data_IF_443498079635
#
_entry.id   IF_443498079635
#
_cell.length_a   1.000
_cell.length_b   1.000
_cell.length_c   1.000
_cell.angle_alpha   90.00
_cell.angle_beta   90.00
_cell.angle_gamma   90.00
#
_symmetry.space_group_name_H-M   'P 1'
#
loop_
_entity.id
_entity.type
_entity.pdbx_description
1 polymer ?
#
# COMPACT_ATOMS: atom_id res chain seq x y z
N UNK A 1 -38.69 8.40 -20.86
CA UNK A 1 -37.17 7.98 -21.29
C UNK A 1 -36.40 7.99 -19.89
N UNK A 2 -36.54 7.34 -19.17
CA UNK A 2 -35.58 6.09 -17.79
C UNK A 2 -34.15 6.30 -18.29
N UNK A 3 -33.52 7.24 -18.12
CA UNK A 3 -31.96 7.42 -18.46
C UNK A 3 -31.51 6.35 -17.12
N UNK A 4 -31.25 4.60 -17.79
CA UNK A 4 -30.02 3.92 -17.00
C UNK A 4 -29.00 4.41 -16.52
N UNK A 5 -28.90 5.35 -15.76
CA UNK A 5 -27.19 5.60 -15.01
C UNK A 5 -26.28 3.75 -14.88
N UNK A 6 -25.50 3.73 -15.87
CA UNK A 6 -24.89 2.30 -15.80
C UNK A 6 -23.68 3.36 -14.93
N UNK A 7 -23.90 2.53 -13.32
CA UNK A 7 -22.86 2.34 -12.58
C UNK A 7 -21.85 1.97 -13.03
N UNK A 8 -20.13 2.68 -13.50
CA UNK A 8 -19.04 2.51 -14.05
C UNK A 8 -18.31 2.39 -12.84
N UNK A 9 -18.79 2.40 -11.55
CA UNK A 9 -17.94 1.51 -10.49
C UNK A 9 -17.93 -0.08 -10.60
N UNK A 10 -16.67 -0.18 -10.80
CA UNK A 10 -16.12 -1.39 -11.36
C UNK A 10 -15.45 -1.91 -9.59
N UNK A 11 -15.09 -0.81 -8.84
CA UNK A 11 -14.82 -1.14 -7.37
C UNK A 11 -15.62 -2.25 -6.23
N UNK A 12 -15.46 -3.19 -5.69
CA UNK A 12 -16.48 -3.53 -4.54
C UNK A 12 -16.31 -3.39 -3.18
N UNK A 13 -17.01 -2.51 -3.25
CA UNK A 13 -16.93 -1.78 -1.62
C UNK A 13 -17.66 -2.66 -0.35
N UNK A 14 -17.08 -2.77 0.41
CA UNK A 14 -17.77 -3.01 1.53
C UNK A 14 -17.25 -2.62 3.44
N UNK A 15 -18.82 -2.20 3.67
CA UNK A 15 -18.16 -1.21 5.13
C UNK A 15 -18.37 -2.66 6.35
N UNK A 16 -17.62 -2.35 7.71
CA UNK A 16 -17.64 -3.25 8.73
C UNK A 16 -18.35 -2.64 9.66
N UNK A 17 -18.44 -2.60 10.92
CA UNK A 17 -18.84 -1.92 12.24
C UNK A 17 -17.54 -1.80 12.85
N UNK A 18 -16.25 -2.02 12.83
CA UNK A 18 -15.16 -1.70 13.12
C UNK A 18 -13.42 -2.13 12.44
N UNK A 19 -12.80 -1.25 12.79
CA UNK A 19 -11.30 -1.66 12.09
C UNK A 19 -10.82 -2.94 11.84
N UNK A 20 -11.32 -3.74 13.24
CA UNK A 20 -11.03 -4.65 13.70
C UNK A 20 -11.49 -5.95 12.55
N UNK A 21 -13.34 -5.57 12.66
CA UNK A 21 -13.63 -6.34 11.34
C UNK A 21 -13.60 -5.91 10.41
N UNK A 22 -13.28 -4.97 9.94
CA UNK A 22 -12.43 -4.82 8.13
C UNK A 22 -11.02 -5.51 8.10
N UNK A 23 -10.48 -5.59 9.48
CA UNK A 23 -9.09 -6.18 9.11
C UNK A 23 -9.56 -7.56 8.65
N UNK A 24 -10.67 -8.58 9.64
CA UNK A 24 -10.50 -10.00 9.28
C UNK A 24 -11.15 -9.96 7.99
N UNK A 25 -12.13 -9.54 7.75
CA UNK A 25 -12.63 -9.18 6.46
C UNK A 25 -11.62 -9.15 4.80
N UNK A 26 -10.88 -8.28 5.05
CA UNK A 26 -10.30 -7.88 3.87
C UNK A 26 -8.56 -9.29 4.37
N UNK A 27 -8.62 -9.63 5.15
CA UNK A 27 -7.53 -10.91 5.10
C UNK A 27 -7.87 -12.14 4.82
N UNK A 28 -9.32 -12.32 5.20
CA UNK A 28 -10.23 -13.48 4.29
C UNK A 28 -10.44 -13.23 3.12
N UNK A 29 -10.33 -12.10 2.77
CA UNK A 29 -10.30 -11.63 0.93
C UNK A 29 -9.63 -12.02 0.43
N UNK A 30 -8.43 -11.68 1.29
CA UNK A 30 -6.64 -11.65 0.34
C UNK A 30 -6.59 -13.25 0.86
N UNK A 31 -6.42 -14.32 1.88
CA UNK A 31 -6.38 -15.60 1.88
C UNK A 31 -7.16 -16.69 0.74
N UNK A 32 -8.74 -16.14 0.30
CA UNK A 32 -8.88 -16.46 -0.68
C UNK A 32 -8.09 -16.15 -1.82
N UNK A 33 -7.99 -15.50 -1.90
CA UNK A 33 -7.24 -14.55 -3.42
C UNK A 33 -5.54 -15.51 -3.46
N UNK A 34 -5.01 -15.52 -2.25
CA UNK A 34 -3.66 -16.36 -2.22
C UNK A 34 -3.85 -18.46 -1.92
N UNK A 35 -4.84 -18.53 -1.86
CA UNK A 35 -5.41 -20.12 -2.04
C UNK A 35 -5.69 -20.19 -3.61
N UNK A 36 -6.41 -19.74 -4.09
CA UNK A 36 -7.06 -19.29 -5.94
C UNK A 36 -5.42 -19.56 -6.52
N UNK A 37 -4.70 -18.30 -5.87
CA UNK A 37 -3.16 -18.26 -6.86
C UNK A 37 -2.19 -19.77 -7.00
N UNK A 38 -2.19 -20.50 -5.64
CA UNK A 38 -1.88 -21.42 -5.48
C UNK A 38 -2.48 -22.35 -6.22
N UNK A 39 -3.69 -22.46 -6.92
CA UNK A 39 -3.77 -23.09 -7.67
C UNK A 39 -3.44 -23.20 -9.31
N UNK A 40 -2.65 -22.27 -9.44
CA UNK A 40 -2.17 -22.53 -11.12
C UNK A 40 -0.51 -21.76 -10.58
N UNK A 41 -0.42 -21.29 -9.67
CA UNK A 41 1.23 -20.30 -9.82
C UNK A 41 2.23 -21.46 -8.72
N UNK A 42 3.16 -21.49 -9.02
CA UNK A 42 3.97 -22.38 -7.71
C UNK A 42 5.43 -20.87 -7.25
N UNK A 43 5.19 -19.86 -7.66
CA UNK A 43 5.39 -18.94 -6.67
C UNK A 43 4.22 -17.70 -6.79
N UNK A 44 3.91 -16.71 -5.74
CA UNK A 44 2.80 -15.99 -5.91
C UNK A 44 3.43 -14.57 -5.14
N UNK A 45 3.64 -14.01 -6.27
CA UNK A 45 4.13 -12.36 -6.24
C UNK A 45 2.97 -11.63 -5.02
N UNK A 46 4.11 -10.65 -4.49
CA UNK A 46 2.73 -10.30 -3.50
C UNK A 46 3.09 -8.47 -3.18
N UNK A 47 2.67 -8.25 -2.93
CA UNK A 47 2.82 -6.35 -2.36
C UNK A 47 2.42 -6.34 -0.93
N UNK A 48 3.06 -5.84 -0.06
CA UNK A 48 2.38 -5.74 1.35
C UNK A 48 2.69 -3.91 1.67
N UNK A 49 1.82 -3.14 1.65
CA UNK A 49 1.76 -1.82 2.32
C UNK A 49 2.01 -2.09 3.81
N UNK A 50 2.40 -0.69 4.24
CA UNK A 50 2.43 -0.34 5.87
C UNK A 50 1.70 -0.12 6.37
N UNK A 51 1.67 0.43 7.92
CA UNK A 51 0.93 1.78 8.57
C UNK A 51 -0.39 1.47 9.31
N UNK A 52 -0.65 2.14 10.63
CA UNK A 52 -1.56 1.49 11.25
C UNK A 52 -3.26 0.87 10.36
N UNK A 53 -3.20 1.29 9.17
CA UNK A 53 -4.59 0.84 8.16
C UNK A 53 -4.13 -0.53 8.18
N UNK A 54 -2.56 -1.33 8.07
CA UNK A 54 -2.78 -2.70 7.73
C UNK A 54 -2.83 -3.56 8.27
N UNK A 55 -2.32 -2.88 10.15
CA UNK A 55 -2.08 -3.94 10.73
C UNK A 55 -3.23 -5.01 11.34
N UNK A 56 -4.30 -4.41 11.47
CA UNK A 56 -5.59 -5.65 11.81
C UNK A 56 -5.30 -6.40 10.31
N UNK A 57 -5.38 -5.93 9.45
CA UNK A 57 -5.33 -6.93 8.37
C UNK A 57 -4.62 -7.69 8.33
N UNK A 58 -3.17 -7.68 8.14
CA UNK A 58 -1.79 -8.07 8.25
C UNK A 58 -2.36 -9.12 9.57
N UNK A 59 -2.12 -9.00 10.81
CA UNK A 59 -2.49 -9.95 12.22
C UNK A 59 -3.80 -10.97 11.90
N UNK A 60 -4.65 -10.49 10.84
CA UNK A 60 -5.48 -11.54 11.13
C UNK A 60 -5.02 -12.78 9.95
N UNK A 61 -4.20 -12.09 8.82
CA UNK A 61 -4.04 -12.67 8.03
C UNK A 61 -2.87 -13.94 8.06
N UNK A 62 -2.00 -13.40 9.43
CA UNK A 62 -0.81 -14.24 9.54
C UNK A 62 -1.39 -15.62 10.73
N UNK A 63 -2.28 -15.02 10.91
CA UNK A 63 -2.99 -16.44 12.12
C UNK A 63 -3.88 -17.24 11.48
N UNK A 64 -4.20 -16.77 9.85
CA UNK A 64 -5.36 -17.62 9.22
C UNK A 64 -4.77 -19.12 8.48
N UNK A 65 -4.97 -20.68 8.86
CA UNK A 65 -4.54 -21.37 8.31
C UNK A 65 -4.32 -21.74 6.88
N UNK A 66 -3.57 -22.61 6.25
CA UNK A 66 -3.38 -23.21 5.16
C UNK A 66 -3.24 -21.87 4.18
N UNK A 67 -2.76 -20.94 4.50
CA UNK A 67 -2.07 -19.91 3.61
C UNK A 67 -0.69 -20.58 3.13
N UNK A 68 -0.63 -20.46 1.34
CA UNK A 68 0.56 -20.78 0.91
C UNK A 68 2.09 -19.79 1.19
N UNK A 69 2.42 -19.90 2.44
CA UNK A 69 3.36 -19.06 2.57
C UNK A 69 4.92 -18.96 2.35
N UNK A 70 4.99 -20.11 1.74
CA UNK A 70 6.44 -20.84 1.29
C UNK A 70 6.26 -20.88 0.20
N UNK A 71 5.21 -20.29 -0.86
CA UNK A 71 5.25 -19.84 -2.00
C UNK A 71 5.08 -18.66 -2.59
N UNK A 72 5.13 -17.73 -1.35
CA UNK A 72 5.12 -16.46 -1.35
C UNK A 72 6.37 -15.80 -1.57
N UNK A 73 6.24 -14.59 -2.54
CA UNK A 73 7.75 -13.34 -2.60
C UNK A 73 6.76 -12.11 -2.51
N UNK A 74 7.13 -12.15 -0.82
CA UNK A 74 6.49 -10.76 -0.76
C UNK A 74 7.25 -9.51 -1.19
N UNK A 75 6.71 -8.43 -1.85
CA UNK A 75 7.37 -7.14 -1.81
C UNK A 75 6.97 -6.24 -1.15
N UNK A 76 7.54 -5.19 -0.73
CA UNK A 76 7.56 -4.17 -0.01
C UNK A 76 6.84 -2.95 -1.03
N UNK A 77 6.05 -2.22 -0.70
CA UNK A 77 5.20 -1.19 -1.13
C UNK A 77 6.30 0.10 -1.09
N UNK A 78 6.80 0.79 -0.36
CA UNK A 78 7.56 2.15 -0.54
C UNK A 78 8.37 2.41 0.68
N UNK A 79 9.48 2.98 0.99
CA UNK A 79 10.40 3.01 2.12
C UNK A 79 10.76 4.40 2.37
N UNK A 80 11.37 4.96 3.15
CA UNK A 80 11.96 6.54 3.39
C UNK A 80 13.43 6.11 2.71
N UNK A 81 14.28 7.33 1.90
CA UNK A 81 15.24 6.94 1.78
C UNK A 81 16.27 7.46 2.85
N UNK A 82 17.00 7.03 2.84
CA UNK A 82 18.28 7.03 4.10
C UNK A 82 18.15 6.75 5.72
N UNK A 83 16.60 6.01 5.73
CA UNK A 83 16.32 5.58 7.15
C UNK A 83 17.24 4.09 7.48
N UNK A 84 17.89 4.38 8.88
CA UNK A 84 18.05 3.07 9.74
C UNK A 84 17.18 1.72 9.51
N UNK A 85 17.84 0.80 9.08
CA UNK A 85 17.09 -0.56 8.89
C UNK A 85 16.40 -1.22 10.24
N UNK A 86 16.77 -0.27 11.16
CA UNK A 86 16.53 -0.72 12.15
C UNK A 86 15.47 0.01 12.90
N UNK A 87 15.23 1.57 12.50
CA UNK A 87 14.69 2.91 12.87
C UNK A 87 13.36 1.77 13.24
N UNK A 88 12.61 2.18 14.12
CA UNK A 88 11.03 2.10 14.54
C UNK A 88 10.33 2.63 13.40
N UNK A 89 10.38 3.65 12.99
CA UNK A 89 9.64 4.14 11.63
C UNK A 89 10.04 3.57 10.31
N UNK A 90 10.77 2.45 10.02
CA UNK A 90 11.67 1.89 8.45
C UNK A 90 10.65 1.29 8.54
N UNK A 91 9.88 1.05 7.48
CA UNK A 91 8.67 0.50 6.73
C UNK A 91 9.09 -1.30 6.84
N UNK A 92 10.27 -1.56 6.32
CA UNK A 92 11.12 -2.50 6.36
C UNK A 92 11.00 -3.43 7.68
N UNK A 93 11.37 -2.29 8.84
CA UNK A 93 11.31 -3.13 10.43
C UNK A 93 9.77 -3.51 10.70
N UNK A 94 8.88 -2.86 10.14
CA UNK A 94 7.58 -3.15 10.67
C UNK A 94 7.07 -4.12 9.70
N UNK A 95 7.58 -4.05 8.52
CA UNK A 95 6.97 -5.67 7.91
C UNK A 95 7.91 -6.89 8.13
N UNK A 96 9.35 -6.47 8.78
CA UNK A 96 9.80 -7.83 9.62
C UNK A 96 8.97 -7.90 10.44
N UNK A 97 8.33 -6.90 11.58
CA UNK A 97 8.06 -6.99 13.24
C UNK A 97 6.49 -7.64 12.80
N UNK A 98 5.58 -7.41 12.05
CA UNK A 98 3.86 -7.58 11.75
C UNK A 98 4.33 -8.59 11.02
N UNK A 99 4.80 -9.13 9.84
CA UNK A 99 4.46 -10.20 8.75
C UNK A 99 5.85 -11.22 8.87
N UNK A 100 6.78 -10.67 8.31
CA UNK A 100 7.44 -11.60 7.64
C UNK A 100 8.82 -12.66 8.16
N UNK A 101 8.71 -12.29 9.67
CA UNK A 101 8.89 -12.92 10.77
C UNK A 101 8.29 -13.89 11.44
N UNK A 102 6.93 -13.79 11.04
CA UNK A 102 6.29 -14.41 11.43
C UNK A 102 5.31 -15.72 10.95
N UNK A 103 5.79 -15.82 9.88
CA UNK A 103 5.14 -16.51 8.73
C UNK A 103 6.77 -17.23 7.84
N UNK A 104 6.80 -18.31 7.17
CA UNK A 104 7.62 -18.78 6.36
C UNK A 104 7.46 -18.26 5.14
N UNK A 105 7.93 -17.25 4.83
CA UNK A 105 7.77 -16.93 3.43
C UNK A 105 8.46 -17.76 2.21
N UNK A 106 8.40 -17.44 1.02
CA UNK A 106 9.33 -18.18 -0.06
C UNK A 106 10.84 -17.56 0.11
N UNK A 107 10.21 -15.81 -0.19
CA UNK A 107 11.37 -14.95 -0.14
C UNK A 107 10.48 -13.27 0.07
N UNK A 108 11.74 -12.69 0.89
CA UNK A 108 11.07 -11.25 1.03
C UNK A 108 11.30 -10.21 0.27
N UNK A 109 11.14 -9.10 -0.53
CA UNK A 109 12.02 -8.27 -1.37
C UNK A 109 11.69 -7.18 -0.62
N UNK A 110 12.77 -6.43 0.41
CA UNK A 110 12.61 -5.26 0.87
C UNK A 110 13.14 -3.97 -0.09
N UNK A 111 12.87 -2.87 -0.23
CA UNK A 111 13.58 -1.98 -0.92
C UNK A 111 14.53 -1.86 0.21
N UNK A 112 15.85 -2.12 -0.14
CA UNK A 112 17.03 -1.72 0.82
C UNK A 112 17.29 0.19 0.28
N UNK A 113 17.04 1.02 0.98
CA UNK A 113 17.19 2.48 1.07
C UNK A 113 18.53 2.72 1.97
N UNK A 114 19.51 2.54 1.54
CA UNK A 114 20.71 2.89 2.29
C UNK A 114 20.79 3.81 2.77
N UNK A 115 21.40 3.82 3.94
CA UNK A 115 22.09 5.15 4.43
C UNK A 115 22.62 5.57 3.44
N UNK A 116 22.72 7.18 3.28
CA UNK A 116 23.44 8.04 3.03
C UNK A 116 25.07 7.44 2.82
N UNK A 117 25.73 6.37 2.18
CA UNK A 117 26.63 6.41 2.13
C UNK A 117 27.27 7.75 1.71
N UNK A 118 27.98 8.05 2.30
CA UNK A 118 29.04 9.73 2.90
C UNK A 118 29.15 9.95 1.29
N UNK A 119 28.94 10.87 0.64
CA UNK A 119 28.69 11.50 -1.04
C UNK A 119 29.81 11.08 -2.07
N UNK A 120 30.63 10.16 -1.47
CA UNK A 120 31.63 9.31 -1.91
C UNK A 120 31.20 8.03 -3.00
N UNK A 121 29.75 7.97 -2.96
CA UNK A 121 29.41 6.62 -3.46
C UNK A 121 28.37 6.54 -4.80
N UNK A 122 28.19 8.31 -4.78
CA UNK A 122 27.70 8.11 -6.46
C UNK A 122 26.05 8.05 -6.07
N UNK A 123 25.24 8.01 -4.91
CA UNK A 123 23.49 7.63 -5.08
C UNK A 123 23.44 8.39 -3.99
N UNK A 124 23.34 9.64 -3.62
CA UNK A 124 22.86 10.61 -2.85
C UNK A 124 21.34 10.66 -2.80
N UNK A 125 20.71 9.34 -3.38
CA UNK A 125 18.98 9.75 -3.47
C UNK A 125 18.42 8.56 -3.67
N UNK A 126 18.75 7.35 -3.85
CA UNK A 126 17.91 6.01 -3.44
C UNK A 126 18.08 5.66 -4.89
N UNK A 127 18.09 5.84 -5.83
CA UNK A 127 17.71 6.14 -7.41
C UNK A 127 18.28 4.89 -8.11
N UNK A 128 19.58 4.58 -7.89
CA UNK A 128 20.33 3.02 -7.74
C UNK A 128 19.24 2.00 -7.42
N UNK A 129 18.92 2.03 -6.16
CA UNK A 129 17.90 1.34 -5.11
C UNK A 129 16.82 1.27 -5.52
N UNK A 130 16.00 2.03 -6.19
CA UNK A 130 14.44 2.19 -6.78
C UNK A 130 15.23 1.48 -8.28
N UNK A 131 15.78 1.69 -9.40
CA UNK A 131 15.82 1.19 -10.52
C UNK A 131 16.21 -0.41 -10.28
N UNK A 132 17.05 -0.73 -9.08
CA UNK A 132 17.07 -2.12 -8.84
C UNK A 132 16.07 -3.17 -8.23
N UNK A 133 14.98 -2.27 -7.76
CA UNK A 133 13.95 -2.52 -7.19
C UNK A 133 12.99 -2.57 -7.95
N UNK A 134 12.62 -1.68 -9.07
CA UNK A 134 11.90 -1.84 -10.31
C UNK A 134 12.43 -2.75 -11.37
N UNK A 135 13.51 -3.15 -10.99
CA UNK A 135 13.85 -4.93 -12.07
C UNK A 135 13.69 -5.63 -11.49
N UNK A 136 13.40 -6.10 -10.47
CA UNK A 136 13.05 -7.43 -9.37
C UNK A 136 11.62 -7.32 -9.48
N UNK A 137 10.43 -6.10 -9.48
CA UNK A 137 9.22 -5.81 -9.72
C UNK A 137 8.80 -6.40 -10.77
N UNK A 138 9.32 -5.71 -11.96
CA UNK A 138 9.38 -6.60 -13.63
C UNK A 138 9.63 -8.23 -13.97
N UNK A 139 10.46 -8.14 -13.35
CA UNK A 139 10.68 -10.10 -13.52
C UNK A 139 9.63 -10.91 -12.64
N UNK A 140 8.94 -10.06 -11.57
CA UNK A 140 7.92 -11.28 -10.95
C UNK A 140 6.75 -9.91 -10.80
N UNK A 141 6.25 -9.40 -11.06
CA UNK A 141 5.27 -8.86 -11.23
C UNK A 141 4.04 -9.50 -10.03
N UNK A 142 4.02 -8.45 -8.96
CA UNK A 142 2.65 -8.76 -8.27
C UNK A 142 1.53 -9.26 -8.29
N UNK A 143 0.97 -10.44 -7.98
CA UNK A 143 -0.71 -10.73 -8.96
C UNK A 143 -1.56 -10.21 -7.45
N UNK A 144 -1.20 -9.76 -6.34
CA UNK A 144 -1.97 -8.95 -5.42
C UNK A 144 -1.32 -8.18 -4.41
N UNK A 145 -2.19 -7.03 -4.17
CA UNK A 145 -1.55 -5.67 -3.50
C UNK A 145 -2.67 -5.97 -2.42
N UNK A 146 -1.82 -5.90 -0.90
CA UNK A 146 -2.32 -5.37 0.08
C UNK A 146 -2.09 -4.07 0.36
N UNK A 147 -3.21 -3.17 0.26
CA UNK A 147 -2.69 -1.49 0.58
C UNK A 147 -3.54 -0.91 1.25
N UNK A 148 -3.45 0.56 1.54
CA UNK A 148 -4.34 1.13 1.64
C UNK A 148 -4.73 2.36 1.20
N UNK A 149 -5.10 3.72 1.63
CA UNK A 149 -5.13 5.52 1.33
C UNK A 149 -5.22 5.72 2.33
N UNK A 150 -3.84 6.84 1.88
CA UNK A 150 -3.81 8.09 2.51
C UNK A 150 -4.65 8.88 2.71
N UNK A 151 -4.50 10.06 3.92
CA UNK A 151 -5.44 10.98 4.19
C UNK A 151 -5.89 12.18 3.48
N UNK A 152 -4.58 12.26 2.41
CA UNK A 152 -5.14 13.16 1.29
C UNK A 152 -5.53 12.50 -0.05
N UNK A 153 -5.67 11.34 0.13
CA UNK A 153 -5.85 10.16 -0.76
C UNK A 153 -4.71 9.75 -1.55
N UNK A 154 -3.30 9.44 -1.41
CA UNK A 154 -2.27 8.85 -1.65
C UNK A 154 -2.51 7.35 -1.70
N UNK A 155 -2.06 7.27 -3.14
CA UNK A 155 -1.47 5.64 -2.85
C UNK A 155 -0.40 5.07 -3.10
N UNK A 156 0.56 4.36 -1.81
CA UNK A 156 2.01 4.37 -1.77
C UNK A 156 2.36 5.73 -1.42
N UNK A 157 3.45 6.43 -1.86
CA UNK A 157 3.76 7.72 -1.55
C UNK A 157 3.94 8.43 -3.38
N UNK A 158 2.68 7.92 -3.56
CA UNK A 158 2.13 8.62 -4.92
C UNK A 158 1.11 9.77 -4.57
N UNK A 159 1.75 11.07 -4.18
CA UNK A 159 0.71 11.98 -3.31
C UNK A 159 0.06 12.78 -4.29
N UNK A 160 -0.91 13.51 -4.09
CA UNK A 160 -1.60 14.27 -4.91
C UNK A 160 -0.76 15.40 -6.13
N UNK A 161 -0.84 15.10 -7.04
CA UNK A 161 0.02 15.47 -8.48
C UNK A 161 0.71 14.37 -8.79
N UNK A 162 0.23 13.38 -8.40
CA UNK A 162 1.45 12.16 -8.73
C UNK A 162 1.06 11.69 -10.68
N UNK A 163 2.20 11.50 -11.35
CA UNK A 163 1.73 11.03 -12.48
C UNK A 163 1.22 9.73 -12.90
N UNK A 164 0.01 9.68 -13.82
CA UNK A 164 -1.11 8.55 -13.42
C UNK A 164 -0.29 7.66 -14.81
N UNK A 165 0.81 8.44 -15.54
CA UNK A 165 1.15 7.75 -16.78
C UNK A 165 3.16 7.37 -16.63
N UNK A 166 3.38 7.90 -15.24
CA UNK A 166 4.57 7.89 -14.97
C UNK A 166 5.55 6.46 -15.45
N UNK A 167 6.45 6.25 -16.21
CA UNK A 167 7.19 4.94 -17.47
C UNK A 167 7.64 4.48 -16.35
N UNK A 168 8.27 4.83 -15.11
CA UNK A 168 8.87 4.03 -13.89
C UNK A 168 8.51 3.08 -13.10
N UNK A 169 8.62 1.95 -13.02
CA UNK A 169 8.13 1.29 -11.95
C UNK A 169 8.50 1.87 -10.45
N UNK A 170 9.56 2.01 -10.26
CA UNK A 170 9.80 2.41 -8.39
C UNK A 170 10.60 3.86 -9.16
N UNK A 171 10.22 4.92 -8.34
CA UNK A 171 11.02 6.20 -8.45
C UNK A 171 11.30 6.24 -7.19
N UNK A 172 12.18 7.72 -6.27
CA UNK A 172 12.58 8.73 -5.72
C UNK A 172 11.59 9.69 -5.70
N UNK A 173 10.62 9.76 -4.23
CA UNK A 173 9.89 10.98 -4.67
C UNK A 173 10.48 11.88 -3.29
N UNK A 174 9.68 13.24 -3.46
CA UNK A 174 10.06 14.34 -2.27
C UNK A 174 8.27 13.91 -1.53
N UNK A 175 8.47 14.07 -0.64
CA UNK A 175 7.38 13.85 0.46
C UNK A 175 7.02 14.87 0.55
N UNK A 176 5.69 15.29 0.46
CA UNK A 176 4.62 16.38 0.28
C UNK A 176 4.53 16.33 2.37
N UNK A 177 5.00 17.48 2.55
CA UNK A 177 5.01 17.96 4.00
C UNK A 177 3.12 17.69 4.97
N UNK A 178 2.52 17.65 4.42
CA UNK A 178 1.34 16.86 5.05
C UNK A 178 1.32 15.91 5.19
N UNK A 179 1.98 14.89 4.12
CA UNK A 179 2.13 13.14 4.85
C UNK A 179 3.12 13.02 5.41
N UNK A 180 4.39 14.02 5.08
CA UNK A 180 5.00 14.14 6.83
C UNK A 180 4.52 14.17 7.75
N UNK A 181 3.94 15.18 8.05
CA UNK A 181 3.18 16.02 9.39
C UNK A 181 2.45 14.38 9.65
N UNK A 182 1.36 13.82 8.88
CA UNK A 182 0.92 12.35 8.94
C UNK A 182 1.60 11.42 9.93
N UNK A 183 2.98 11.38 9.60
CA UNK A 183 3.84 10.11 10.28
C UNK A 183 4.21 10.76 11.33
N UNK A 184 4.51 12.09 12.13
CA UNK A 184 4.33 12.94 13.12
C UNK A 184 3.02 12.99 14.33
N UNK A 185 2.01 12.74 12.93
CA UNK A 185 0.60 12.74 13.72
C UNK A 185 0.66 11.01 14.67
N UNK A 186 1.06 10.01 14.03
CA UNK A 186 0.56 8.61 14.08
C UNK A 186 1.88 8.10 15.20
N UNK A 187 2.67 9.06 15.20
CA UNK A 187 4.25 9.08 16.70
C UNK A 187 5.16 8.09 15.72
N UNK A 188 5.41 8.19 14.61
CA UNK A 188 6.45 7.58 14.14
C UNK A 188 7.51 8.10 14.31
N UNK A 189 7.29 9.10 14.03
CA UNK A 189 8.93 10.90 14.55
C UNK A 189 8.32 11.47 15.39
N UNK A 190 9.00 11.97 16.23
CA UNK A 190 9.29 12.93 17.73
C UNK A 190 8.71 14.36 16.96
N UNK A 191 9.16 14.41 15.36
CA UNK A 191 9.09 16.01 14.93
C UNK A 191 9.41 15.91 13.18
N UNK A 192 8.61 16.64 12.97
CA UNK A 192 8.48 16.98 11.36
C UNK A 192 9.97 16.98 10.41
N UNK A 193 11.31 17.84 11.47
CA UNK A 193 12.20 17.28 11.17
C UNK A 193 13.29 16.30 10.84
N UNK A 194 12.59 15.51 11.66
CA UNK A 194 12.91 13.62 11.90
C UNK A 194 12.47 13.19 10.42
N UNK A 195 11.17 13.70 10.17
CA UNK A 195 11.16 12.61 8.98
C UNK A 195 11.66 12.85 7.64
N UNK A 196 12.21 12.09 7.03
CA UNK A 196 13.02 11.92 5.91
C UNK A 196 11.69 12.64 4.52
N UNK A 197 12.91 13.35 3.78
CA UNK A 197 12.20 14.16 2.80
C UNK A 197 11.94 13.13 1.42
N UNK A 198 12.41 12.37 1.48
CA UNK A 198 12.23 11.63 0.29
C UNK A 198 11.86 10.03 0.50
N UNK A 199 11.63 9.67 -0.56
CA UNK A 199 10.92 7.96 -0.26
C UNK A 199 11.02 7.19 -1.62
N UNK A 200 11.47 6.12 -1.55
CA UNK A 200 11.38 5.22 -2.66
C UNK A 200 9.91 4.99 -2.68
N UNK A 201 9.21 4.81 -4.07
CA UNK A 201 7.60 4.30 -3.90
C UNK A 201 7.62 3.34 -5.14
N UNK A 202 6.40 2.19 -5.45
CA UNK A 202 5.99 1.89 -6.35
C UNK A 202 5.03 3.10 -7.23
N UNK A 203 5.21 3.47 -8.17
CA UNK A 203 4.33 4.23 -9.58
C UNK A 203 3.24 3.80 -9.36
N UNK A 204 2.16 4.53 -9.73
CA UNK A 204 1.01 4.34 -10.08
C UNK A 204 0.50 3.05 -11.09
N UNK A 205 0.80 3.22 -12.32
CA UNK A 205 1.05 2.27 -13.58
C UNK A 205 1.30 0.79 -12.94
N UNK A 206 2.04 0.59 -12.60
CA UNK A 206 2.85 -0.92 -12.07
C UNK A 206 1.58 -1.28 -10.96
N UNK A 207 0.90 -0.29 -9.90
CA UNK A 207 0.45 -0.54 -8.58
C UNK A 207 -0.91 -1.11 -9.26
N UNK A 208 -1.86 -0.08 -10.00
CA UNK A 208 -2.63 -0.31 -10.83
C UNK A 208 -2.62 -1.64 -11.69
N UNK A 209 -1.64 -2.21 -12.16
CA UNK A 209 -1.39 -3.44 -13.08
C UNK A 209 -1.76 -4.82 -12.18
N UNK A 210 -1.44 -4.60 -11.50
CA UNK A 210 -1.55 -5.68 -9.81
C UNK A 210 -3.30 -6.07 -10.00
N UNK A 211 -3.39 -7.53 -10.67
CA UNK A 211 -4.90 -7.87 -10.79
C UNK A 211 -5.67 -7.95 -10.15
N UNK A 212 -5.07 -8.25 -8.54
CA UNK A 212 -6.19 -7.95 -7.21
C UNK A 212 -5.90 -7.32 -6.46
N UNK A 213 -6.36 -5.97 -5.57
CA UNK A 213 -5.99 -5.06 -4.96
C UNK A 213 -7.09 -5.11 -3.73
N UNK A 214 -6.26 -5.86 -2.29
CA UNK A 214 -7.27 -5.51 -1.12
C UNK A 214 -7.09 -4.54 -0.45
N UNK A 215 -7.67 -3.19 -0.62
CA UNK A 215 -7.53 -2.08 -0.14
C UNK A 215 -8.18 -1.60 0.90
N UNK A 216 -7.78 -1.53 2.44
CA UNK A 216 -8.26 -1.45 4.08
C UNK A 216 -7.80 -0.03 4.39
N UNK A 217 -9.50 0.26 4.93
CA UNK A 217 -8.79 1.90 5.07
C UNK A 217 -9.77 2.15 6.50
N UNK A 218 -9.08 1.52 7.39
CA UNK A 218 -9.73 1.98 8.49
C UNK A 218 -9.42 3.38 9.39
N UNK A 219 -10.65 3.73 9.75
CA UNK A 219 -10.81 4.97 10.84
C UNK A 219 -11.05 6.37 10.17
N UNK A 220 -11.75 7.54 11.27
CA UNK A 220 -11.99 8.43 10.71
C UNK A 220 -11.20 10.09 9.86
N UNK A 221 -10.08 9.59 10.07
CA UNK A 221 -8.88 10.39 9.27
C UNK A 221 -9.11 10.54 7.84
N UNK A 222 -9.66 8.93 7.28
CA UNK A 222 -9.82 8.88 6.29
C UNK A 222 -10.75 9.19 5.46
N UNK A 223 -12.26 9.54 5.89
CA UNK A 223 -13.15 9.74 5.82
C UNK A 223 -13.20 10.32 4.41
N UNK A 224 -12.62 11.83 4.51
CA UNK A 224 -12.60 12.10 3.68
C UNK A 224 -11.75 12.06 2.18
N UNK A 225 -10.52 10.90 2.13
CA UNK A 225 -10.07 10.50 1.08
C UNK A 225 -11.05 9.62 0.49
N UNK A 226 -11.40 8.84 1.62
CA UNK A 226 -12.81 7.67 0.99
C UNK A 226 -13.67 8.43 0.29
N UNK A 227 -14.66 9.40 1.03
CA UNK A 227 -15.52 10.25 -0.22
C UNK A 227 -14.97 10.80 -1.53
N UNK A 228 -13.65 11.32 -1.53
CA UNK A 228 -12.93 11.48 -2.48
C UNK A 228 -12.84 10.54 -3.53
N UNK A 229 -12.42 9.79 -3.02
CA UNK A 229 -12.05 8.22 -3.71
C UNK A 229 -13.23 7.83 -4.59
N UNK A 230 -14.48 7.95 -3.86
CA UNK A 230 -15.64 7.68 -4.24
C UNK A 230 -16.04 8.43 -5.14
N UNK A 231 -16.31 9.63 -5.17
CA UNK A 231 -17.34 10.79 -5.17
C UNK A 231 -16.06 12.27 -6.76
N UNK A 232 -15.04 12.30 -6.32
CA UNK A 232 -14.58 13.30 -7.67
C UNK A 232 -14.22 12.52 -8.43
N UNK A 233 -14.04 13.77 -9.58
CA UNK A 233 -13.65 12.55 -10.93
C UNK A 233 -12.03 12.63 -10.93
N UNK A 234 -11.72 11.39 -11.35
CA UNK A 234 -10.66 10.67 -11.54
C UNK A 234 -9.26 11.56 -11.90
N UNK A 235 -8.49 11.91 -11.13
CA UNK A 235 -7.65 13.46 -11.57
C UNK A 235 -6.31 12.93 -10.51
N UNK A 236 -5.36 12.85 -10.89
CA UNK A 236 -3.90 13.62 -10.00
C UNK A 236 -3.97 14.25 -8.68
N UNK A 237 -4.99 14.70 -8.47
CA UNK A 237 -5.64 15.58 -7.07
C UNK A 237 -5.93 15.07 -5.76
N UNK A 238 -6.55 13.65 -6.20
CA UNK A 238 -6.94 12.36 -5.49
C UNK A 238 -6.10 11.22 -6.50
N UNK A 239 -4.99 10.20 -5.93
CA UNK A 239 -4.94 9.32 -6.97
C UNK A 239 -5.46 7.82 -6.70
N UNK A 240 -5.51 7.85 -5.33
CA UNK A 240 -7.01 6.97 -4.84
C UNK A 240 -8.31 6.74 -5.79
N UNK A 241 -8.22 7.61 -6.36
CA UNK A 241 -9.94 8.15 -8.26
C UNK A 241 -9.42 7.13 -8.56
N UNK A 242 -8.11 6.27 -8.45
CA UNK A 242 -7.68 5.33 -9.68
C UNK A 242 -8.20 4.25 -9.68
N UNK A 243 -8.78 3.37 -8.26
CA UNK A 243 -9.02 2.29 -7.87
C UNK A 243 -10.31 2.05 -8.43
N UNK A 244 -11.15 3.34 -8.72
CA UNK A 244 -12.39 3.25 -10.01
C UNK A 244 -12.36 2.35 -11.24
N UNK A 245 -10.65 2.70 -11.77
CA UNK A 245 -10.94 1.89 -12.92
C UNK A 245 -10.64 0.33 -13.27
N UNK A 246 -10.05 0.00 -11.58
CA UNK A 246 -9.40 -1.48 -11.35
C UNK A 246 -10.13 -1.92 -11.18
N UNK A 247 -11.01 -3.22 -12.11
CA UNK A 247 -11.18 -4.56 -12.19
C UNK A 247 -11.60 -5.67 -10.90
N UNK A 248 -10.13 -5.48 -10.43
CA UNK A 248 -10.07 -6.57 -9.03
C UNK A 248 -9.82 -5.74 -7.93
N UNK A 249 -9.87 -4.24 -7.51
CA UNK A 249 -9.50 -3.88 -6.42
C UNK A 249 -10.73 -3.57 -5.94
N UNK A 250 -10.67 -4.02 -4.32
CA UNK A 250 -11.97 -4.15 -3.45
C UNK A 250 -11.32 -3.58 -2.10
N UNK A 251 -12.22 -2.68 -1.73
CA UNK A 251 -12.14 -1.71 -0.78
C UNK A 251 -13.12 -2.19 0.73
N UNK A 252 -12.72 -2.30 1.56
CA UNK A 252 -12.66 -2.53 3.04
C UNK A 252 -12.47 -1.16 3.72
N UNK A 253 -13.80 -0.91 4.53
CA UNK A 253 -14.21 0.50 5.31
C UNK A 253 -14.89 0.60 6.68
N UNK A 254 -14.16 0.60 7.27
CA UNK A 254 -15.11 0.69 8.68
C UNK A 254 -16.26 1.77 8.62
N UNK A 255 -16.95 1.69 9.45
CA UNK A 255 -18.23 2.70 9.86
C UNK A 255 -17.71 3.73 10.08
N UNK A 256 -16.65 4.66 10.31
CA UNK A 256 -15.61 5.69 10.73
C UNK A 256 -14.95 6.06 9.81
N UNK A 257 -14.50 5.53 8.55
CA UNK A 257 -13.71 6.12 7.55
C UNK A 257 -14.69 6.11 5.96
N UNK A 258 -15.88 4.92 6.24
CA UNK A 258 -17.16 5.50 5.50
C UNK A 258 -18.10 6.50 5.44
N UNK A 259 -17.47 7.38 6.84
CA UNK A 259 -19.07 8.65 7.09
C UNK A 259 -20.30 8.18 7.59
N UNK A 260 -19.70 7.14 7.79
CA UNK A 260 -21.55 6.41 8.86
C UNK A 260 -21.49 6.27 9.66
N UNK A 261 -20.79 7.01 10.83
CA UNK A 261 -20.33 7.10 11.86
C UNK A 261 -21.81 8.31 12.84
N UNK A 262 -22.72 7.70 12.99
CA UNK A 262 -23.58 9.23 13.43
C UNK A 262 -25.19 8.83 12.57
N UNK A 263 -25.40 7.95 12.26
CA UNK A 263 -27.30 7.27 11.66
C UNK A 263 -27.73 6.83 13.14
#
# INVERSE_FOLDING_TARGET
MRATFVSLWRVEISVHPSAAALGHAAAAAAAASLRRSAASHDVIPVVFATGASQLATLRALTAMPDIPWSRIVGFHLDEYVGIAADHPAAFRAYLRRELSAKVPFRDFHFIAAREAAPAASGDPGGDQAAAAYGALWRRQPPLLGLIGIGENGHLAFNDPGADFADPRTVRVVELDERCRRQQVAEGWFAALASVPRRAITVTLPPLMAIPELIVSVPGERKAAAVRRTRQDPITPACPATLLRRHAGARLFLDAASAGSAGA
#
